data_IF_053480600132
#
_entry.id   IF_053480600132
#
_cell.length_a   1.000
_cell.length_b   1.000
_cell.length_c   1.000
_cell.angle_alpha   90.00
_cell.angle_beta   90.00
_cell.angle_gamma   90.00
#
_symmetry.space_group_name_H-M   'P 1'
#
loop_
_entity.id
_entity.type
_entity.pdbx_description
1 polymer ?
#
# COMPACT_ATOMS: atom_id res chain seq x y z
N UNK A 1 -18.12 -19.41 -9.80
CA UNK A 1 -16.88 -20.02 -10.43
C UNK A 1 -16.07 -17.96 -11.41
N UNK A 2 -17.30 -17.01 -11.93
CA UNK A 2 -16.48 -16.21 -12.40
C UNK A 2 -16.35 -15.22 -11.73
N UNK A 3 -16.59 -15.27 -10.15
CA UNK A 3 -16.24 -14.18 -9.30
C UNK A 3 -14.08 -14.52 -8.63
N UNK A 4 -14.10 -15.10 -8.82
CA UNK A 4 -12.75 -16.44 -8.26
C UNK A 4 -11.83 -16.23 -8.90
N UNK A 5 -12.44 -16.09 -10.03
CA UNK A 5 -11.38 -16.00 -11.48
C UNK A 5 -10.88 -14.15 -12.02
N UNK A 6 -12.05 -13.40 -12.02
CA UNK A 6 -12.06 -12.04 -11.99
C UNK A 6 -10.61 -11.63 -10.77
N UNK A 7 -11.02 -12.13 -9.85
CA UNK A 7 -10.35 -11.94 -8.84
C UNK A 7 -8.90 -12.16 -8.96
N UNK A 8 -8.66 -13.76 -9.46
CA UNK A 8 -7.21 -14.41 -9.87
C UNK A 8 -6.48 -13.83 -10.67
N UNK A 9 -7.39 -13.16 -11.59
CA UNK A 9 -6.39 -11.91 -12.92
C UNK A 9 -6.42 -10.55 -12.54
N UNK A 10 -7.27 -10.11 -11.55
CA UNK A 10 -6.30 -8.88 -11.18
C UNK A 10 -4.92 -9.21 -10.15
N UNK A 11 -5.45 -10.23 -9.60
CA UNK A 11 -4.08 -10.34 -8.88
C UNK A 11 -3.02 -10.37 -9.24
N UNK A 12 -2.95 -11.26 -10.13
CA UNK A 12 -2.04 -11.61 -12.11
C UNK A 12 -1.22 -10.15 -12.47
N UNK A 13 -2.42 -9.86 -12.96
CA UNK A 13 -2.21 -8.57 -13.30
C UNK A 13 -1.40 -7.54 -12.34
N UNK A 14 -1.74 -7.37 -11.18
CA UNK A 14 -0.89 -6.22 -10.76
C UNK A 14 0.85 -7.27 -10.75
N UNK A 15 1.03 -8.63 -10.43
CA UNK A 15 2.29 -8.67 -10.20
C UNK A 15 3.11 -8.36 -11.69
N UNK A 16 1.98 -8.63 -12.40
CA UNK A 16 2.99 -9.23 -14.03
C UNK A 16 3.08 -7.80 -14.67
N UNK A 17 2.24 -6.50 -14.47
CA UNK A 17 2.73 -5.52 -15.18
C UNK A 17 2.55 -4.16 -13.61
N UNK A 18 2.25 -4.18 -13.00
CA UNK A 18 3.10 -3.76 -11.96
C UNK A 18 2.74 -2.36 -12.03
N UNK A 19 1.26 -1.82 -12.39
CA UNK A 19 0.72 -0.64 -12.81
C UNK A 19 0.34 0.70 -11.77
N UNK A 20 -0.86 -0.34 -11.04
CA UNK A 20 -2.00 0.36 -10.37
C UNK A 20 -2.13 -0.51 -8.96
N UNK A 21 -2.59 0.00 -7.97
CA UNK A 21 -2.93 -0.07 -6.72
C UNK A 21 -4.06 -1.07 -6.76
N UNK A 22 -4.29 -2.10 -6.50
CA UNK A 22 -5.43 -3.10 -6.31
C UNK A 22 -6.33 -3.13 -5.17
N UNK A 23 -7.37 -2.92 -5.31
CA UNK A 23 -8.17 -2.95 -4.08
C UNK A 23 -9.01 -4.21 -4.44
N UNK A 24 -9.54 -5.21 -3.42
CA UNK A 24 -10.17 -6.36 -3.62
C UNK A 24 -11.39 -6.40 -2.47
N UNK A 25 -12.27 -6.35 -2.56
CA UNK A 25 -13.84 -6.67 -1.72
C UNK A 25 -14.26 -7.94 -2.29
N UNK A 26 -14.41 -8.53 -0.82
CA UNK A 26 -15.23 -10.52 -1.11
C UNK A 26 -15.36 -10.45 0.36
N UNK A 27 -16.13 -11.61 0.19
CA UNK A 27 -16.32 -12.54 1.56
C UNK A 27 -15.29 -13.26 2.38
N UNK A 28 -14.75 -12.96 4.03
CA UNK A 28 -14.18 -13.84 4.57
C UNK A 28 -14.22 -15.40 3.81
N UNK A 29 -12.79 -16.17 4.00
CA UNK A 29 -12.67 -17.17 3.59
C UNK A 29 -12.54 -17.72 1.99
N UNK A 30 -12.98 -16.97 1.06
CA UNK A 30 -12.72 -17.02 -0.18
C UNK A 30 -11.45 -17.17 -0.82
N UNK A 31 -10.40 -17.29 0.12
CA UNK A 31 -9.50 -17.01 -0.32
C UNK A 31 -8.05 -16.19 -0.92
N UNK A 32 -8.55 -14.94 -0.20
CA UNK A 32 -8.09 -13.79 -1.42
C UNK A 32 -6.49 -13.67 -0.67
N UNK A 33 -6.56 -13.89 0.86
CA UNK A 33 -5.01 -14.07 1.65
C UNK A 33 -4.08 -14.59 0.44
N UNK A 34 -4.65 -15.94 0.87
CA UNK A 34 -4.02 -17.45 0.18
C UNK A 34 -2.94 -16.71 -1.44
N UNK A 35 -4.32 -16.66 -2.57
CA UNK A 35 -4.24 -16.12 -3.73
C UNK A 35 -2.66 -14.93 -4.03
N UNK A 36 -3.01 -13.61 -2.91
CA UNK A 36 -1.67 -12.92 -3.30
C UNK A 36 -0.50 -13.43 -2.69
N UNK A 37 -0.43 -14.07 -1.59
CA UNK A 37 0.48 -14.83 -1.38
C UNK A 37 1.28 -15.80 -1.98
N UNK A 38 0.61 -16.44 -2.68
CA UNK A 38 1.06 -17.46 -4.02
C UNK A 38 1.37 -16.68 -5.10
N UNK A 39 0.93 -15.86 -5.68
CA UNK A 39 1.26 -15.12 -6.33
C UNK A 39 2.72 -14.48 -6.10
N UNK A 40 2.56 -13.70 -4.90
CA UNK A 40 4.02 -13.11 -4.41
C UNK A 40 5.51 -13.74 -4.38
N UNK A 41 4.99 -15.14 -4.36
CA UNK A 41 6.04 -16.04 -4.57
C UNK A 41 6.29 -16.51 -5.79
N UNK A 42 5.68 -16.31 -6.63
CA UNK A 42 6.35 -16.78 -8.20
C UNK A 42 7.03 -15.06 -9.10
N UNK A 43 7.41 -14.13 -8.00
CA UNK A 43 7.85 -12.93 -8.42
C UNK A 43 8.79 -12.57 -7.78
N UNK A 44 9.93 -13.42 -7.05
CA UNK A 44 10.75 -12.98 -6.34
C UNK A 44 11.73 -11.68 -6.90
N UNK A 45 11.46 -11.40 -7.68
CA UNK A 45 11.96 -9.90 -7.78
C UNK A 45 11.37 -8.31 -7.07
N UNK A 46 10.07 -8.79 -6.74
CA UNK A 46 9.21 -8.01 -6.08
C UNK A 46 9.26 -8.13 -4.79
N UNK A 47 9.68 -7.24 -3.89
CA UNK A 47 9.43 -7.56 -2.51
C UNK A 47 8.21 -7.13 -1.58
N UNK A 48 7.65 -8.34 -1.22
CA UNK A 48 6.59 -8.29 -0.87
C UNK A 48 6.75 -8.16 0.39
N UNK A 49 5.50 -7.44 1.09
CA UNK A 49 5.39 -6.61 2.60
C UNK A 49 4.31 -6.73 3.18
N UNK A 50 4.19 -8.27 4.07
CA UNK A 50 2.89 -7.80 4.24
C UNK A 50 2.59 -7.04 5.61
N UNK A 51 0.85 -6.70 5.58
CA UNK A 51 0.51 -5.54 6.99
C UNK A 51 -0.43 -6.27 6.95
N UNK A 52 -0.34 -7.17 8.28
CA UNK A 52 -1.41 -8.07 8.98
C UNK A 52 -2.11 -7.54 10.39
N UNK A 53 -1.25 -5.98 10.47
CA UNK A 53 -1.79 -6.14 12.13
C UNK A 53 -2.11 -4.25 12.09
N UNK A 54 -2.38 -4.32 12.72
CA UNK A 54 -3.13 -2.37 13.18
C UNK A 54 -1.49 -2.29 13.76
N UNK A 55 -1.12 -0.95 13.27
CA UNK A 55 -0.07 -0.57 13.49
C UNK A 55 -0.25 1.35 13.90
N UNK A 56 0.84 2.05 14.23
CA UNK A 56 0.58 3.52 14.27
C UNK A 56 1.06 3.97 13.01
N UNK A 57 0.84 5.00 13.01
CA UNK A 57 1.06 5.98 11.40
C UNK A 57 2.84 6.09 11.69
N UNK A 58 3.29 6.34 12.49
CA UNK A 58 4.37 6.59 12.57
C UNK A 58 5.36 4.99 12.01
N UNK A 59 4.60 3.89 12.88
CA UNK A 59 5.22 2.99 12.46
C UNK A 59 5.10 2.43 10.77
N UNK A 60 4.20 2.74 10.43
CA UNK A 60 3.60 2.38 8.67
C UNK A 60 4.92 3.41 7.56
N UNK A 61 4.76 4.78 8.14
CA UNK A 61 5.39 5.94 7.33
C UNK A 61 7.19 5.02 7.14
N UNK A 62 7.57 4.39 8.29
CA UNK A 62 9.12 4.35 8.59
C UNK A 62 8.75 2.79 7.94
N UNK A 63 7.95 2.06 7.96
CA UNK A 63 7.85 0.80 7.15
C UNK A 63 7.70 0.69 5.55
N UNK A 64 7.27 1.89 5.42
CA UNK A 64 7.04 2.19 3.49
C UNK A 64 8.52 3.31 3.26
N UNK A 65 9.13 4.03 4.03
CA UNK A 65 10.69 4.63 3.78
C UNK A 65 11.48 4.08 3.54
N UNK A 66 11.97 2.56 4.92
CA UNK A 66 12.51 1.18 4.34
C UNK A 66 12.35 0.68 2.97
N UNK A 67 11.28 0.71 3.07
CA UNK A 67 10.87 -0.30 1.54
C UNK A 67 11.24 0.34 0.43
N UNK A 68 10.93 1.80 0.09
CA UNK A 68 11.48 2.56 -0.76
C UNK A 68 12.85 3.11 -0.96
N UNK A 69 13.26 2.77 0.69
CA UNK A 69 15.08 3.20 0.54
C UNK A 69 15.36 1.69 -0.09
N UNK A 70 15.21 0.66 0.30
CA UNK A 70 15.38 -0.74 -0.11
C UNK A 70 15.44 -1.03 -1.57
N UNK A 71 14.18 -0.55 -2.41
CA UNK A 71 13.66 -0.53 -3.44
C UNK A 71 15.06 0.21 -4.70
N UNK A 72 15.20 1.66 -3.86
CA UNK A 72 16.11 2.28 -4.84
C UNK A 72 17.40 1.52 -4.84
N UNK A 73 18.10 1.58 -3.94
CA UNK A 73 19.05 0.79 -3.59
C UNK A 73 18.85 -1.02 -4.31
N UNK A 74 18.03 -1.59 -4.48
CA UNK A 74 18.10 -2.83 -5.11
C UNK A 74 17.98 -2.98 -6.50
N UNK A 75 17.27 -1.97 -6.76
CA UNK A 75 16.42 -1.65 -8.06
C UNK A 75 14.82 -2.51 -8.18
N UNK A 76 14.89 -2.96 -7.23
CA UNK A 76 13.20 -4.01 -7.48
C UNK A 76 12.11 -3.13 -7.00
N UNK A 77 11.18 -3.90 -7.39
CA UNK A 77 9.50 -3.23 -7.12
C UNK A 77 9.30 -3.96 -5.79
N UNK A 78 8.43 -2.81 -4.67
CA UNK A 78 7.76 -3.18 -3.71
C UNK A 78 6.22 -3.45 -3.77
N UNK A 79 5.76 -4.23 -3.35
CA UNK A 79 4.18 -4.87 -3.46
C UNK A 79 3.65 -4.79 -1.61
N UNK A 80 3.20 -3.54 -1.54
CA UNK A 80 3.05 -4.31 0.18
C UNK A 80 1.22 -4.66 0.29
N UNK A 81 0.89 -5.43 0.94
CA UNK A 81 -0.09 -6.12 1.08
C UNK A 81 -0.45 -5.96 2.74
N UNK A 82 -2.06 -5.43 2.10
CA UNK A 82 -2.80 -4.74 3.13
C UNK A 82 -4.08 -5.91 3.76
N UNK A 83 -3.87 -6.53 4.42
CA UNK A 83 -4.88 -7.81 4.70
C UNK A 83 -6.02 -6.91 5.52
N UNK A 84 -7.21 -6.94 5.35
CA UNK A 84 -7.93 -6.60 6.17
C UNK A 84 -8.22 -5.18 6.61
N UNK A 85 -8.22 -4.34 5.54
CA UNK A 85 -7.91 -2.80 5.44
C UNK A 85 -8.47 -1.95 6.51
N UNK A 86 -10.36 -2.56 6.71
CA UNK A 86 -10.99 -1.94 7.67
C UNK A 86 -10.62 -1.76 9.19
N UNK A 87 -9.78 -3.08 9.77
CA UNK A 87 -8.99 -3.69 10.76
C UNK A 87 -8.12 -2.80 11.42
N UNK A 88 -7.32 -2.38 9.87
CA UNK A 88 -6.01 -2.12 10.19
C UNK A 88 -6.13 -0.10 10.49
N UNK A 89 -7.07 0.22 9.45
CA UNK A 89 -7.38 1.62 9.51
C UNK A 89 -8.67 2.35 10.24
N UNK A 90 -9.57 1.05 10.93
CA UNK A 90 -10.74 1.57 11.31
C UNK A 90 -10.62 2.98 12.58
N UNK A 91 -9.67 3.04 13.27
CA UNK A 91 -8.88 4.28 14.26
C UNK A 91 -8.79 5.23 14.14
N UNK A 92 -7.98 5.72 12.92
CA UNK A 92 -7.33 7.07 12.69
C UNK A 92 -7.59 7.41 11.21
N UNK A 93 -8.41 8.56 11.51
CA UNK A 93 -8.65 9.57 10.12
C UNK A 93 -7.08 9.69 9.13
N UNK A 94 -6.18 10.28 10.33
CA UNK A 94 -5.25 10.62 9.40
C UNK A 94 -4.40 9.41 8.70
N UNK A 95 -4.53 8.66 9.15
CA UNK A 95 -3.75 7.47 8.28
C UNK A 95 -4.53 7.18 6.78
N UNK A 96 -5.80 7.36 6.85
CA UNK A 96 -6.81 7.07 5.87
C UNK A 96 -6.39 8.49 4.62
N UNK A 97 -6.42 9.47 5.20
CA UNK A 97 -5.55 11.38 4.41
C UNK A 97 -4.19 10.59 4.15
N UNK A 98 -3.33 10.11 4.51
CA UNK A 98 -1.83 9.82 4.35
C UNK A 98 -1.53 8.89 3.03
N UNK A 99 -2.80 7.92 3.76
CA UNK A 99 -3.30 6.98 2.16
C UNK A 99 -3.74 6.98 1.24
N UNK A 100 -5.05 8.27 0.77
CA UNK A 100 -5.11 8.82 -0.11
C UNK A 100 -3.89 9.79 -0.69
N UNK A 101 -3.51 10.18 -0.31
CA UNK A 101 -2.32 11.48 -0.50
C UNK A 101 -1.38 10.50 -1.27
N UNK A 102 -1.31 9.26 -1.12
CA UNK A 102 -0.14 8.24 -1.39
C UNK A 102 -0.77 7.61 -2.74
N UNK A 103 -1.94 7.64 -2.48
CA UNK A 103 -2.59 6.84 -3.59
C UNK A 103 -3.03 7.57 -4.94
N UNK A 104 -3.21 9.19 -4.38
CA UNK A 104 -3.49 10.39 -5.94
C UNK A 104 -2.44 10.44 -6.32
N UNK A 105 -2.67 9.79 -7.77
CA UNK A 105 -1.85 10.60 -9.14
C UNK A 105 -2.43 11.75 -9.17
N UNK A 106 -2.80 13.13 -8.84
CA UNK A 106 -2.63 14.29 -8.87
C UNK A 106 -1.06 14.82 -8.13
N UNK A 107 -1.50 14.10 -6.56
CA UNK A 107 -0.55 14.46 -5.71
C UNK A 107 1.39 14.04 -5.93
N UNK A 108 1.16 13.18 -6.74
CA UNK A 108 2.35 12.49 -7.24
C UNK A 108 2.73 11.22 -6.80
N UNK A 109 2.15 10.61 -6.50
CA UNK A 109 1.73 9.40 -5.39
C UNK A 109 3.28 9.47 -4.70
N UNK A 110 3.16 10.09 -3.61
CA UNK A 110 3.87 10.11 -2.22
C UNK A 110 2.93 10.37 -1.36
N UNK A 111 3.85 9.71 -0.02
CA UNK A 111 3.40 9.65 1.15
C UNK A 111 3.88 11.17 1.68
N UNK A 112 3.05 11.71 2.47
CA UNK A 112 3.84 13.03 3.31
C UNK A 112 3.67 12.48 5.07
N UNK A 113 4.49 12.74 5.93
CA UNK A 113 4.60 12.68 7.15
C UNK A 113 5.48 14.15 7.51
N UNK A 114 4.19 15.11 8.27
CA UNK A 114 4.70 16.50 8.36
C UNK A 114 4.96 16.49 10.30
N UNK A 115 5.00 15.89 10.48
CA UNK A 115 5.29 15.71 12.43
C UNK A 115 6.69 15.20 12.80
N UNK A 116 7.50 16.32 13.34
CA UNK A 116 8.32 16.00 14.45
C UNK A 116 8.87 14.82 14.65
N UNK A 117 9.79 14.28 13.98
CA UNK A 117 10.59 12.78 14.54
C UNK A 117 11.00 12.72 16.20
N UNK A 118 11.44 13.76 16.37
CA UNK A 118 11.81 13.58 17.94
C UNK A 118 12.44 11.75 18.55
N UNK A 119 11.63 11.32 19.67
CA UNK A 119 12.27 10.30 20.42
C UNK A 119 11.79 8.98 19.44
N UNK A 120 10.87 9.34 18.33
CA UNK A 120 11.00 8.35 17.69
C UNK A 120 12.19 7.73 16.05
N UNK A 121 12.91 8.94 16.45
CA UNK A 121 14.12 8.80 15.53
C UNK A 121 14.91 8.07 16.44
N UNK A 122 15.15 8.20 17.68
CA UNK A 122 15.86 7.97 18.58
C UNK A 122 16.30 6.18 19.06
N UNK A 123 14.85 5.85 18.40
CA UNK A 123 14.36 4.43 18.12
C UNK A 123 14.58 3.46 17.33
N UNK A 124 14.93 4.47 16.42
CA UNK A 124 15.17 3.94 14.92
C UNK A 124 16.17 2.92 14.80
N UNK A 125 16.34 1.71 14.03
CA UNK A 125 17.77 1.30 13.84
C UNK A 125 18.19 1.68 12.67
N UNK A 126 19.18 0.95 12.25
CA UNK A 126 20.23 1.87 11.02
C UNK A 126 20.19 1.71 9.92
N UNK A 127 19.03 0.78 9.05
CA UNK A 127 18.22 0.53 8.15
C UNK A 127 17.53 2.34 7.84
N UNK A 128 16.42 1.55 9.54
CA UNK A 128 15.55 2.77 9.63
C UNK A 128 15.67 4.18 9.66
N UNK A 129 17.06 4.68 9.50
CA UNK A 129 17.68 5.82 10.46
C UNK A 129 18.10 6.46 8.66
N UNK A 130 18.75 6.04 8.10
CA UNK A 130 19.39 5.75 6.76
C UNK A 130 18.07 6.03 5.84
N UNK A 131 17.32 5.45 5.95
CA UNK A 131 15.69 5.82 4.80
C UNK A 131 15.07 7.11 5.26
N UNK A 132 15.43 7.08 6.71
CA UNK A 132 14.57 8.42 7.02
C UNK A 132 15.24 9.56 6.99
N UNK A 133 16.81 9.86 6.70
CA UNK A 133 17.42 10.78 6.47
C UNK A 133 17.57 10.84 5.09
N UNK A 134 17.76 10.17 4.37
CA UNK A 134 17.70 10.10 2.94
C UNK A 134 16.33 10.65 2.30
N UNK A 135 15.46 10.54 2.88
CA UNK A 135 13.82 11.21 3.01
C UNK A 135 13.17 12.63 3.31
N UNK A 136 14.36 12.93 4.25
CA UNK A 136 14.53 14.00 4.91
C UNK A 136 15.14 15.14 4.01
N UNK A 137 16.31 14.50 3.92
CA UNK A 137 17.16 14.97 2.88
C UNK A 137 16.18 16.00 1.56
N UNK A 138 15.13 15.18 1.08
CA UNK A 138 14.59 15.05 -0.29
C UNK A 138 13.47 16.13 -0.34
N UNK A 139 13.17 16.47 1.33
CA UNK A 139 12.06 17.45 1.58
C UNK A 139 12.48 18.62 1.98
N UNK A 140 11.93 19.69 1.41
CA UNK A 140 12.10 21.08 1.20
C UNK A 140 11.96 21.94 2.53
N UNK A 141 11.64 21.17 3.47
CA UNK A 141 11.72 22.27 4.83
C UNK A 141 12.53 21.46 6.21
N UNK A 142 12.44 20.17 5.68
CA UNK A 142 12.97 19.09 6.56
C UNK A 142 12.64 19.25 7.89
N UNK A 143 10.96 19.51 8.08
CA UNK A 143 10.70 19.56 9.21
C UNK A 143 9.59 17.80 9.48
N UNK A 144 9.71 17.59 8.64
CA UNK A 144 8.92 16.10 7.79
C UNK A 144 9.85 15.47 6.79
N UNK A 145 9.16 14.57 6.21
CA UNK A 145 9.38 13.72 4.75
C UNK A 145 8.46 13.51 4.38
N UNK A 146 9.14 13.22 2.45
CA UNK A 146 8.22 13.03 1.45
C UNK A 146 8.93 12.15 0.86
N UNK A 147 7.92 10.69 0.85
CA UNK A 147 8.56 9.44 0.21
C UNK A 147 7.46 9.69 -1.32
N UNK A 148 8.65 9.68 -2.25
CA UNK A 148 8.04 9.62 -3.53
C UNK A 148 7.80 8.02 -3.89
N UNK A 149 6.72 7.55 -4.48
CA UNK A 149 6.45 6.55 -4.73
C UNK A 149 6.99 6.01 -6.20
N UNK A 150 6.94 6.71 -7.11
CA UNK A 150 7.46 7.18 -8.53
C UNK A 150 6.77 5.55 -9.23
N UNK A 151 6.21 4.80 -8.97
CA UNK A 151 5.78 4.14 -9.21
C UNK A 151 6.67 2.31 -9.23
N UNK A 152 7.53 2.43 -8.60
CA UNK A 152 7.93 1.22 -7.68
C UNK A 152 7.73 0.58 -6.46
N UNK A 153 6.63 1.36 -5.76
CA UNK A 153 5.71 1.04 -4.55
C UNK A 153 4.24 1.03 -5.21
N UNK A 154 3.78 -0.17 -4.84
CA UNK A 154 2.25 -0.72 -5.21
C UNK A 154 1.68 -1.07 -4.01
N UNK A 155 0.34 -1.14 -3.83
CA UNK A 155 -0.47 -1.45 -2.70
C UNK A 155 -1.56 -2.77 -3.20
N UNK A 156 -1.42 -3.84 -2.79
CA UNK A 156 -2.62 -4.47 -2.57
C UNK A 156 -3.38 -4.23 -1.14
N UNK A 157 -5.28 -3.91 -1.62
CA UNK A 157 -5.50 -4.24 -0.17
C UNK A 157 -6.60 -4.88 -0.62
N UNK A 158 -6.57 -5.85 0.85
CA UNK A 158 -7.81 -6.81 0.29
C UNK A 158 -9.27 -6.54 1.87
N UNK A 159 -10.32 -6.45 2.10
CA UNK A 159 -11.50 -6.42 2.50
C UNK A 159 -12.40 -7.18 2.66
N UNK A 160 -13.44 -7.30 3.51
CA UNK A 160 -14.30 -8.34 3.82
C UNK A 160 -15.33 -7.69 3.58
N UNK A 161 -15.53 -6.02 3.64
CA UNK A 161 -16.81 -5.95 3.32
C UNK A 161 -16.51 -4.48 1.88
N UNK A 162 -17.34 -4.41 0.70
CA UNK A 162 -16.92 -3.40 0.20
C UNK A 162 -16.94 -1.55 0.12
N UNK A 163 -16.40 -1.01 -0.02
CA UNK A 163 -16.21 0.37 0.23
C UNK A 163 -17.84 1.16 -0.38
N UNK A 164 -17.71 1.42 0.62
CA UNK A 164 -19.38 2.48 0.32
C UNK A 164 -19.21 3.78 -0.81
N UNK A 165 -20.06 3.06 -2.21
CA UNK A 165 -20.25 3.48 -2.91
C UNK A 165 -19.66 2.75 -4.72
N UNK A 166 -19.00 1.55 -4.01
CA UNK A 166 -18.85 0.56 -4.70
C UNK A 166 -19.34 -0.27 -5.16
N UNK A 167 -20.68 0.08 -4.51
CA UNK A 167 -21.97 -1.17 -4.55
C UNK A 167 -22.29 -0.59 -6.16
N UNK A 168 -22.65 0.93 -5.88
CA UNK A 168 -23.14 1.34 -7.06
C UNK A 168 -22.35 1.65 -7.82
N UNK A 169 -21.78 2.01 -7.95
CA UNK A 169 -20.79 2.12 -8.98
C UNK A 169 -20.86 0.36 -9.72
N UNK A 170 -20.78 -0.84 -9.25
CA UNK A 170 -21.03 -1.75 -10.22
C UNK A 170 -22.11 -2.23 -10.55
N UNK A 171 -23.39 -1.26 -9.79
CA UNK A 171 -24.87 -1.86 -10.17
C UNK A 171 -25.02 -0.78 -11.65
N UNK A 172 -24.54 0.45 -11.92
CA UNK A 172 -24.46 1.02 -12.94
C UNK A 172 -23.84 0.56 -13.64
N UNK A 173 -22.74 0.00 -13.85
CA UNK A 173 -22.41 -0.60 -14.62
C UNK A 173 -22.91 -1.79 -15.53
N UNK A 174 -23.31 -2.59 -14.52
CA UNK A 174 -24.22 -4.13 -14.90
C UNK A 174 -25.40 -3.35 -15.63
N UNK A 175 -26.16 -2.70 -15.60
CA UNK A 175 -27.47 -1.92 -15.67
C UNK A 175 -27.49 -1.04 -17.11
N UNK A 176 -25.91 -0.43 -17.34
CA UNK A 176 -25.72 -0.02 -18.59
C UNK A 176 -25.55 -1.30 -19.96
N UNK A 177 -25.70 -2.34 -20.14
CA UNK A 177 -25.12 -3.10 -21.06
C UNK A 177 -26.44 -3.52 -21.83
N UNK A 178 -26.93 -2.98 -22.61
CA UNK A 178 -27.96 -2.95 -23.60
C UNK A 178 -28.23 -4.58 -23.65
#
# INVERSE_FOLDING_TARGET
MRLRQLFTEAVEDFFTRFKHHVYIAGQPGVGKTHTVERFARQYPNIIFVPVKQAMSPWAFVKMVAVACFTSRMTNKQVAFYIDDFNAIFKANSEFLDMFKNAMDKRSGDRLEYNKSLGAQYDQADDIERQAIDYFRELSPDRTGFVIPSEGQVKFIFTMNTPLPGAVELAKEKEGSRP
#
